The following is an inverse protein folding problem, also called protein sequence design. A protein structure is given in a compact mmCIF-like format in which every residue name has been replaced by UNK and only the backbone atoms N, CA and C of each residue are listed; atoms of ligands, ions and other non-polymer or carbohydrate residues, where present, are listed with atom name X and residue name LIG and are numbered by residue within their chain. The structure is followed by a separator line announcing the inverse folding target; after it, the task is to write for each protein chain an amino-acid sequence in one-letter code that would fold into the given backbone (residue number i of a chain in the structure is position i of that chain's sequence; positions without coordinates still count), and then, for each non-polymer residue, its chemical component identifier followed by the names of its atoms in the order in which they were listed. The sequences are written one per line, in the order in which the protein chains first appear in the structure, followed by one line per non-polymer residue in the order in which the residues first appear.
data_IF_269847380015
#
_entry.id   IF_269847380015
#
_cell.length_a   1.000
_cell.length_b   1.000
_cell.length_c   1.000
_cell.angle_alpha   90.00
_cell.angle_beta   90.00
_cell.angle_gamma   90.00
#
_symmetry.space_group_name_H-M   'P 1'
#
loop_
_entity.id
_entity.type
_entity.pdbx_description
1 polymer ?
#
# COMPACT_ATOMS: atom_id res chain seq x y z
N UNK A 1 30.99 -15.40 5.62
CA UNK A 1 30.44 -14.46 5.34
C UNK A 1 28.69 -14.89 5.06
N UNK A 2 28.56 -14.28 6.17
CA UNK A 2 26.71 -14.56 6.86
C UNK A 2 25.88 -13.67 5.13
N UNK A 3 25.05 -14.72 4.80
CA UNK A 3 23.69 -14.59 4.26
C UNK A 3 23.19 -13.23 4.79
N UNK A 4 22.87 -12.08 4.02
CA UNK A 4 21.56 -11.66 4.55
C UNK A 4 20.39 -11.33 5.26
N UNK A 5 20.00 -13.00 4.93
CA UNK A 5 18.34 -13.39 5.59
C UNK A 5 19.28 -13.24 7.30
N UNK A 6 20.50 -13.99 7.84
CA UNK A 6 20.70 -14.50 8.81
C UNK A 6 21.31 -13.23 9.53
N UNK A 7 22.00 -12.07 9.17
CA UNK A 7 22.05 -10.63 9.33
C UNK A 7 20.22 -9.93 9.85
N UNK A 8 19.74 -10.36 9.08
CA UNK A 8 18.69 -9.07 9.15
C UNK A 8 17.87 -10.47 10.37
N UNK A 9 18.13 -11.44 10.84
CA UNK A 9 17.25 -12.40 11.80
C UNK A 9 17.79 -12.02 13.35
N UNK A 10 19.14 -11.56 13.01
CA UNK A 10 19.59 -11.01 14.33
C UNK A 10 18.95 -9.38 14.64
N UNK A 11 18.80 -8.64 13.77
CA UNK A 11 18.36 -7.30 14.09
C UNK A 11 17.14 -6.98 14.10
N UNK A 12 16.51 -8.01 13.41
CA UNK A 12 14.73 -7.65 12.88
C UNK A 12 14.27 -9.08 12.74
N UNK A 13 14.37 -9.77 14.11
CA UNK A 13 13.84 -11.35 14.01
C UNK A 13 12.24 -11.78 13.73
N UNK A 14 11.47 -10.58 13.22
CA UNK A 14 9.83 -10.23 13.17
C UNK A 14 10.22 -10.19 11.48
N UNK A 15 10.65 -9.65 10.91
CA UNK A 15 10.42 -9.12 9.65
C UNK A 15 11.48 -10.11 8.28
N UNK A 16 10.59 -10.39 7.52
CA UNK A 16 11.19 -11.55 6.57
C UNK A 16 12.59 -10.74 5.73
N UNK A 17 13.19 -10.95 4.81
CA UNK A 17 14.07 -10.42 4.14
C UNK A 17 13.34 -9.38 3.18
N UNK A 18 12.28 -10.30 2.23
CA UNK A 18 11.42 -9.78 1.13
C UNK A 18 10.78 -8.72 1.88
N UNK A 19 10.26 -8.43 2.95
CA UNK A 19 9.90 -7.14 3.41
C UNK A 19 10.85 -6.03 3.43
N UNK A 20 11.75 -6.43 4.44
CA UNK A 20 12.87 -5.75 4.45
C UNK A 20 13.16 -4.78 3.10
N UNK A 21 13.85 -5.80 1.96
CA UNK A 21 14.04 -5.17 0.71
C UNK A 21 12.67 -4.44 -0.39
N UNK A 22 11.36 -4.83 0.44
CA UNK A 22 10.95 -3.72 0.28
C UNK A 22 10.82 -2.63 0.84
N UNK A 23 10.74 -2.50 1.81
CA UNK A 23 10.84 -1.07 1.89
C UNK A 23 11.80 -0.23 2.62
N UNK A 24 13.14 -1.11 1.58
CA UNK A 24 14.51 0.24 1.03
C UNK A 24 14.24 0.43 -0.79
N UNK A 25 13.52 -0.47 -1.28
CA UNK A 25 13.19 0.02 -2.56
C UNK A 25 12.09 0.76 -3.39
N UNK A 26 11.00 0.34 -2.24
CA UNK A 26 9.80 0.60 -2.62
C UNK A 26 9.05 -0.09 -3.83
N UNK A 27 7.57 -0.14 -3.89
CA UNK A 27 7.20 -0.81 -5.25
C UNK A 27 7.47 -0.04 -7.07
N UNK A 28 7.33 -0.36 -7.78
CA UNK A 28 7.54 0.05 -9.05
C UNK A 28 5.67 0.67 -8.75
N UNK A 29 6.24 2.27 -9.49
CA UNK A 29 5.10 3.16 -9.93
C UNK A 29 4.01 2.58 -10.95
N UNK A 30 4.51 2.05 -11.82
CA UNK A 30 3.65 1.77 -13.17
C UNK A 30 2.85 0.57 -12.62
N UNK A 31 3.38 -0.38 -12.23
CA UNK A 31 2.87 -1.76 -11.37
C UNK A 31 1.50 -1.45 -10.05
N UNK A 32 1.95 -0.31 -9.33
CA UNK A 32 1.20 0.05 -8.59
C UNK A 32 -0.31 0.65 -9.41
N UNK A 33 0.32 1.36 -10.11
CA UNK A 33 -0.92 2.33 -10.57
C UNK A 33 -1.51 1.47 -11.69
N UNK A 34 -1.24 0.28 -11.95
CA UNK A 34 -1.64 -1.16 -13.05
C UNK A 34 -2.95 -1.94 -11.61
N UNK A 35 -2.47 -1.52 -10.92
CA UNK A 35 -3.29 -2.78 -9.46
C UNK A 35 -4.67 -1.81 -9.24
N UNK A 36 -3.57 -0.93 -8.98
CA UNK A 36 -5.29 0.39 -8.40
C UNK A 36 -6.00 1.26 -9.88
N UNK A 37 -5.50 0.56 -11.07
CA UNK A 37 -6.41 1.16 -12.20
C UNK A 37 -7.72 1.35 -12.14
N UNK A 38 -8.63 0.62 -11.87
CA UNK A 38 -10.00 0.40 -11.46
C UNK A 38 -10.62 1.54 -10.43
N UNK A 39 -9.97 1.97 -9.72
CA UNK A 39 -9.78 3.20 -8.46
C UNK A 39 -9.35 4.46 -9.36
N UNK A 40 -8.92 4.74 -10.44
CA UNK A 40 -8.38 5.80 -11.34
C UNK A 40 -9.39 6.39 -11.87
N UNK A 41 -10.35 5.47 -12.46
CA UNK A 41 -11.50 6.12 -13.37
C UNK A 41 -12.13 7.54 -12.79
N UNK A 42 -12.15 8.23 -13.34
CA UNK A 42 -12.83 9.60 -13.34
C UNK A 42 -14.61 10.03 -13.30
N UNK A 43 -15.39 8.54 -13.63
CA UNK A 43 -16.30 8.66 -13.89
C UNK A 43 -17.33 7.75 -12.65
N UNK A 44 -16.36 7.31 -12.51
CA UNK A 44 -16.76 6.38 -11.37
C UNK A 44 -16.31 6.98 -10.03
N UNK A 45 -15.39 7.89 -9.61
CA UNK A 45 -14.83 8.57 -8.31
C UNK A 45 -14.66 10.09 -8.31
N UNK A 46 -14.96 10.56 -7.46
CA UNK A 46 -14.67 12.10 -7.30
C UNK A 46 -13.13 12.27 -7.19
N UNK A 47 -13.03 13.40 -7.06
CA UNK A 47 -11.33 14.28 -7.36
C UNK A 47 -10.90 13.90 -5.60
N UNK A 48 -12.05 13.69 -4.37
CA UNK A 48 -11.27 13.22 -3.33
C UNK A 48 -10.69 11.83 -3.05
N UNK A 49 -12.16 11.28 -3.76
CA UNK A 49 -11.35 9.49 -3.99
C UNK A 49 -10.28 9.49 -4.49
N UNK A 50 -10.13 10.01 -5.78
CA UNK A 50 -8.70 10.07 -6.76
C UNK A 50 -7.96 10.60 -6.07
N UNK A 51 -8.04 11.49 -5.23
CA UNK A 51 -6.46 11.73 -4.27
C UNK A 51 -6.38 10.90 -3.87
N UNK A 52 -7.10 9.89 -3.08
CA UNK A 52 -7.38 9.45 -1.81
C UNK A 52 -6.49 8.04 -2.30
N UNK A 53 -6.62 7.28 -3.44
CA UNK A 53 -5.74 6.52 -4.05
C UNK A 53 -4.65 6.31 -4.43
N UNK A 54 -4.49 7.57 -5.29
CA UNK A 54 -3.28 7.94 -5.55
C UNK A 54 -2.44 8.50 -4.54
N UNK A 55 -2.58 8.42 -3.27
CA UNK A 55 -1.96 8.76 -2.26
C UNK A 55 -1.47 7.33 -1.50
N UNK A 56 -2.22 6.13 -1.71
CA UNK A 56 -1.98 4.51 -1.82
C UNK A 56 -0.77 4.63 -2.62
N UNK A 57 -0.95 4.72 -3.59
CA UNK A 57 0.07 4.41 -4.98
C UNK A 57 1.73 5.36 -4.33
N UNK A 58 1.51 6.42 -4.00
CA UNK A 58 2.52 6.91 -3.42
C UNK A 58 3.23 6.37 -2.37
N UNK A 59 2.58 6.31 -1.49
CA UNK A 59 2.73 5.28 -0.45
C UNK A 59 3.33 4.15 -0.56
N UNK A 60 2.70 3.34 -1.34
CA UNK A 60 3.48 2.08 -1.47
C UNK A 60 4.65 2.02 -2.21
N UNK A 61 4.81 3.07 -3.50
CA UNK A 61 6.00 3.60 -3.75
C UNK A 61 7.00 4.00 -3.28
N UNK A 62 6.87 4.21 -2.35
CA UNK A 62 8.23 4.60 -1.06
C UNK A 62 8.33 3.98 -0.09
N UNK A 63 7.37 3.11 0.44
CA UNK A 63 7.63 2.37 1.55
C UNK A 63 7.25 1.34 1.29
N UNK A 64 7.14 0.50 -0.16
CA UNK A 64 7.53 -0.47 -0.33
C UNK A 64 5.81 -1.55 -0.43
N UNK A 65 5.79 -1.39 1.25
CA UNK A 65 4.72 -2.01 2.10
C UNK A 65 3.42 -0.90 2.70
N UNK A 66 2.73 -1.38 3.09
CA UNK A 66 1.22 -0.41 3.88
C UNK A 66 0.56 -1.69 4.62
N UNK A 67 0.55 -1.81 5.77
CA UNK A 67 -0.68 -1.66 6.76
C UNK A 67 -2.35 -1.34 6.41
N UNK A 68 -3.35 -2.11 5.74
CA UNK A 68 -4.09 -1.72 5.77
C UNK A 68 -4.97 -0.66 6.77
N UNK A 69 -4.45 -0.42 8.22
CA UNK A 69 -4.74 0.17 9.40
C UNK A 69 -4.07 1.71 8.63
N UNK A 70 -3.32 1.98 8.25
CA UNK A 70 -2.43 2.99 7.96
C UNK A 70 -4.21 3.77 6.56
N UNK A 71 -5.16 3.75 6.14
CA UNK A 71 -5.92 4.10 5.12
C UNK A 71 -7.18 4.84 6.17
N UNK A 72 -6.30 4.91 7.96
CA UNK A 72 -7.75 5.75 9.15
C UNK A 72 -6.24 6.83 9.54
N UNK A 73 -5.29 6.74 8.95
CA UNK A 73 -4.16 7.56 9.49
C UNK A 73 -3.90 8.63 8.21
N UNK A 74 -3.08 9.69 8.86
CA UNK A 74 -2.42 10.64 8.11
C UNK A 74 -1.30 9.71 7.24
N UNK A 75 -0.95 10.13 6.06
CA UNK A 75 -1.50 11.08 5.17
C UNK A 75 -3.05 11.10 4.64
N UNK A 76 -3.65 10.19 5.07
CA UNK A 76 -5.21 9.80 4.94
C UNK A 76 -5.99 10.49 4.78
N UNK A 77 -6.19 10.37 6.33
CA UNK A 77 -6.91 11.32 7.18
C UNK A 77 -7.25 12.96 7.13
N UNK A 78 -5.65 13.38 6.32
CA UNK A 78 -5.61 14.83 6.04
C UNK A 78 -6.50 15.10 4.71
N UNK A 79 -6.94 14.14 4.37
CA UNK A 79 -7.32 14.42 2.95
C UNK A 79 -9.65 14.41 3.43
N UNK A 80 -9.52 13.25 4.47
CA UNK A 80 -10.93 13.37 4.94
C UNK A 80 -10.62 12.62 6.48
N UNK A 81 -11.43 13.16 7.23
CA UNK A 81 -10.97 13.11 9.05
C UNK A 81 -11.39 11.45 9.48
N UNK A 82 -12.74 11.17 8.89
CA UNK A 82 -12.60 9.35 8.84
C UNK A 82 -12.02 8.36 8.21
N UNK A 83 -10.82 9.30 7.36
CA UNK A 83 -10.06 8.34 6.08
C UNK A 83 -10.92 8.25 5.03
N UNK A 84 -10.36 6.56 5.26
CA UNK A 84 -11.42 5.69 3.93
C UNK A 84 -12.61 5.89 3.86
N UNK A 85 -12.98 5.84 5.63
CA UNK A 85 -14.55 4.98 6.01
C UNK A 85 -15.32 6.68 5.08
N UNK A 86 -15.21 7.73 5.61
CA UNK A 86 -15.74 8.69 4.81
C UNK A 86 -15.54 8.95 3.32
N UNK A 87 -14.93 8.13 2.83
CA UNK A 87 -14.42 8.15 1.31
C UNK A 87 -15.38 7.72 0.55
N UNK A 88 -15.17 6.43 0.99
CA UNK A 88 -15.59 4.59 0.41
C UNK A 88 -16.86 4.47 0.95
N UNK A 89 -17.79 3.59 0.27
CA UNK A 89 -18.15 2.93 0.74
C UNK A 89 -18.01 1.48 1.70
N UNK A 90 -18.76 0.97 2.27
CA UNK A 90 -18.00 -0.82 3.03
C UNK A 90 -17.15 -1.39 2.00
N UNK A 91 -18.04 -1.85 0.84
CA UNK A 91 -17.47 -2.53 -0.32
C UNK A 91 -16.52 -2.65 -0.79
N UNK A 92 -16.28 -0.88 -1.14
CA UNK A 92 -15.12 0.00 -1.66
C UNK A 92 -14.15 -0.02 -0.82
N UNK A 93 -14.36 -0.18 0.49
CA UNK A 93 -13.34 -0.38 1.63
C UNK A 93 -12.36 -1.66 2.08
N UNK A 94 -13.68 -2.69 1.57
CA UNK A 94 -12.93 -4.03 1.62
C UNK A 94 -12.09 -4.50 0.80
N UNK A 95 -12.77 -3.89 -0.65
CA UNK A 95 -11.89 -4.12 -2.36
C UNK A 95 -10.57 -3.69 -1.81
N UNK A 96 -10.31 -2.41 -1.15
CA UNK A 96 -9.15 -1.60 -1.45
C UNK A 96 -7.92 -2.16 -0.60
N UNK A 97 -8.80 -3.00 0.89
CA UNK A 97 -8.11 -3.86 2.00
C UNK A 97 -7.42 -5.03 1.39
N UNK A 98 -7.99 -5.57 0.48
CA UNK A 98 -7.79 -6.96 -0.26
C UNK A 98 -6.64 -6.35 -1.40
N UNK A 99 -6.86 -5.26 -2.18
CA UNK A 99 -5.75 -4.97 -3.37
C UNK A 99 -4.45 -4.85 -2.32
N UNK A 100 -4.67 -4.03 -1.42
CA UNK A 100 -3.21 -3.88 -0.42
C UNK A 100 -2.30 -5.03 -0.36
N UNK A 101 -3.55 -6.14 -0.14
CA UNK A 101 -2.89 -7.06 0.85
C UNK A 101 -2.28 -8.19 -0.70
N UNK A 102 -3.17 -8.39 -1.86
CA UNK A 102 -2.95 -8.72 -3.05
C UNK A 102 -1.37 -8.45 -3.53
N UNK A 103 -1.22 -6.83 -3.54
CA UNK A 103 -0.06 -6.18 -4.14
C UNK A 103 1.36 -6.63 -3.05
N UNK A 104 1.01 -7.03 -2.07
CA UNK A 104 1.77 -7.02 -1.18
C UNK A 104 2.39 -8.40 -1.12
N UNK A 105 1.20 -9.37 -1.49
CA UNK A 105 1.60 -10.86 -1.44
C UNK A 105 2.31 -11.39 -3.12
N UNK A 106 1.53 -10.71 -3.96
CA UNK A 106 2.52 -10.82 -5.43
C UNK A 106 4.14 -10.53 -5.50
N UNK A 107 3.97 -9.65 -4.71
CA UNK A 107 5.21 -9.28 -4.65
C UNK A 107 6.45 -10.15 -4.27
N UNK A 108 5.85 -10.86 -2.91
CA UNK A 108 6.19 -11.89 -2.70
C UNK A 108 7.24 -13.19 -3.20
N UNK A 109 6.74 -13.09 -4.53
CA UNK A 109 6.89 -14.07 -5.51
C UNK A 109 7.27 -13.43 -6.87
N UNK A 110 8.89 -13.29 -6.80
CA UNK A 110 9.82 -12.98 -8.03
C UNK A 110 10.97 -13.56 -7.49
#
# INVERSE_FOLDING_TARGET
MGDMDSYLKTIHPDKSLGVFIRELVGLDRGAAKEAFAEYLGETKFNSQQLRFVNTIIDYLTQNGVMSPAMLAKPPFSDIHFEGVFGLFDDGTVMDLRYKIKDVEAKAVGE
#
